data_IF_537587760411
#
_entry.id   IF_537587760411
#
_cell.length_a   1.000
_cell.length_b   1.000
_cell.length_c   1.000
_cell.angle_alpha   90.00
_cell.angle_beta   90.00
_cell.angle_gamma   90.00
#
_symmetry.space_group_name_H-M   'P 1'
#
loop_
_entity.id
_entity.type
_entity.pdbx_description
1 polymer ?
#
# COMPACT_ATOMS: atom_id res chain seq x y z
N UNK A 1 -10.53 21.90 -19.60
CA UNK A 1 -10.09 22.55 -17.94
C UNK A 1 -8.56 22.40 -17.78
N UNK A 2 -7.79 23.81 -17.58
CA UNK A 2 -6.41 23.95 -16.75
C UNK A 2 -5.83 22.82 -16.37
N UNK A 3 -4.95 22.45 -16.41
CA UNK A 3 -4.42 20.91 -15.30
C UNK A 3 -2.91 21.31 -15.16
N UNK A 4 -2.43 21.14 -13.90
CA UNK A 4 -0.66 21.30 -14.21
C UNK A 4 -0.29 20.03 -14.00
N UNK A 5 0.76 19.71 -14.72
CA UNK A 5 1.44 18.71 -15.21
C UNK A 5 2.99 18.80 -15.34
N UNK A 6 3.75 17.73 -14.23
CA UNK A 6 4.72 17.66 -14.23
C UNK A 6 5.84 17.14 -15.01
N UNK A 7 6.85 17.78 -15.51
CA UNK A 7 8.24 17.37 -16.29
C UNK A 7 8.90 16.31 -15.46
N UNK A 8 9.13 15.34 -16.60
CA UNK A 8 10.66 14.31 -15.89
C UNK A 8 11.43 15.38 -16.28
N UNK A 9 12.56 15.46 -15.24
CA UNK A 9 14.06 16.25 -15.50
C UNK A 9 14.96 15.14 -16.41
N UNK A 10 14.74 14.32 -16.52
CA UNK A 10 15.54 12.97 -17.41
C UNK A 10 15.36 13.04 -18.65
N UNK A 11 13.86 13.19 -18.89
CA UNK A 11 13.26 12.53 -20.31
C UNK A 11 12.54 14.10 -21.07
N UNK A 12 12.05 14.80 -20.42
CA UNK A 12 11.29 16.14 -20.55
C UNK A 12 10.15 16.29 -20.90
N UNK A 13 9.77 14.35 -20.52
CA UNK A 13 8.33 13.90 -21.04
C UNK A 13 7.36 14.41 -19.83
N UNK A 14 6.21 14.91 -20.40
CA UNK A 14 5.23 14.98 -18.87
C UNK A 14 4.84 13.97 -18.58
N UNK A 15 4.14 13.85 -17.11
CA UNK A 15 4.16 13.27 -16.05
C UNK A 15 2.53 13.26 -16.16
N UNK A 16 1.58 12.52 -16.57
CA UNK A 16 0.54 13.33 -16.34
C UNK A 16 -0.15 12.39 -14.91
N UNK A 17 -0.40 13.00 -14.07
CA UNK A 17 -1.37 12.17 -12.83
C UNK A 17 -0.19 12.47 -11.69
N UNK A 18 1.11 12.48 -12.31
CA UNK A 18 1.90 12.90 -11.00
C UNK A 18 1.95 14.42 -10.26
N UNK A 19 1.64 14.46 -8.78
CA UNK A 19 1.17 15.40 -8.09
C UNK A 19 2.84 15.96 -7.20
N UNK A 20 3.09 17.06 -6.82
CA UNK A 20 4.07 17.05 -6.12
C UNK A 20 3.44 16.96 -4.41
N UNK A 21 4.31 16.68 -3.58
CA UNK A 21 4.03 16.08 -2.52
C UNK A 21 3.78 17.16 -1.70
N UNK A 22 3.60 17.18 0.14
CA UNK A 22 3.59 18.31 1.11
C UNK A 22 2.52 19.54 0.44
N UNK A 23 1.48 19.62 0.04
CA UNK A 23 0.78 21.01 -0.30
C UNK A 23 1.59 21.73 -2.03
N UNK A 24 2.67 21.08 -2.34
CA UNK A 24 3.30 21.96 -3.17
C UNK A 24 2.95 22.02 -4.28
N UNK A 25 1.80 21.04 -5.44
CA UNK A 25 1.14 20.81 -6.33
C UNK A 25 -0.24 21.97 -5.72
N UNK A 26 -0.62 22.14 -4.56
CA UNK A 26 -1.76 23.15 -4.32
C UNK A 26 -1.12 24.66 -4.48
N UNK A 27 0.08 24.92 -3.98
CA UNK A 27 0.62 26.13 -3.67
C UNK A 27 0.28 26.41 -5.12
N UNK A 28 1.20 25.57 -6.74
CA UNK A 28 1.17 25.95 -7.77
C UNK A 28 -0.16 25.84 -8.16
N UNK A 29 -0.89 25.21 -8.07
CA UNK A 29 -2.35 25.21 -8.72
C UNK A 29 -2.76 26.92 -8.35
N UNK A 30 -2.49 26.94 -7.18
CA UNK A 30 -3.00 28.11 -6.39
C UNK A 30 -2.25 29.54 -7.40
N UNK A 31 -1.43 29.38 -7.51
CA UNK A 31 -0.52 30.34 -7.95
C UNK A 31 -0.82 30.61 -9.70
N UNK A 32 -0.88 29.52 -10.39
CA UNK A 32 -1.57 29.52 -11.76
C UNK A 32 -2.67 29.85 -12.24
N UNK A 33 -3.52 30.42 -10.74
CA UNK A 33 -4.98 30.24 -11.01
C UNK A 33 -5.97 29.48 -11.45
N UNK A 34 -5.11 28.52 -11.28
CA UNK A 34 -6.05 26.85 -12.31
C UNK A 34 -6.72 26.17 -9.98
N UNK A 35 -7.88 25.22 -10.57
CA UNK A 35 -8.77 24.52 -9.82
C UNK A 35 -7.42 23.75 -9.02
N UNK A 36 -7.76 24.26 -7.46
CA UNK A 36 -7.16 23.73 -6.50
C UNK A 36 -7.47 22.33 -6.24
N UNK A 37 -6.67 21.47 -6.65
CA UNK A 37 -7.64 20.01 -5.96
C UNK A 37 -7.23 19.29 -4.15
N UNK A 38 -7.90 18.90 -4.19
CA UNK A 38 -7.88 18.26 -2.96
C UNK A 38 -7.07 17.48 -2.76
N UNK A 39 -6.14 17.03 -1.65
CA UNK A 39 -5.16 15.70 -1.32
C UNK A 39 -5.75 15.08 -0.05
N UNK A 40 -5.54 13.75 -0.07
CA UNK A 40 -5.95 13.20 1.28
C UNK A 40 -4.55 12.92 1.99
N UNK A 41 -4.60 13.24 2.79
CA UNK A 41 -3.53 13.11 3.85
C UNK A 41 -2.84 11.56 4.41
N UNK A 42 -2.28 10.71 4.06
CA UNK A 42 -2.01 9.55 4.42
C UNK A 42 -0.83 9.64 5.95
N UNK A 43 -1.06 9.65 7.28
CA UNK A 43 -1.07 9.82 8.32
C UNK A 43 -0.21 9.00 8.49
N UNK A 44 -0.47 7.90 9.16
CA UNK A 44 0.48 6.61 8.99
C UNK A 44 0.04 5.49 7.76
N UNK A 45 1.26 4.52 8.27
CA UNK A 45 0.98 3.30 7.07
C UNK A 45 1.88 1.90 7.90
N UNK A 46 1.42 0.75 7.25
CA UNK A 46 2.13 0.01 8.07
C UNK A 46 0.88 -1.38 7.14
N UNK A 47 2.22 -2.57 6.87
CA UNK A 47 1.84 -3.59 5.46
C UNK A 47 1.14 -4.66 7.21
N UNK A 48 0.29 -5.46 6.45
CA UNK A 48 0.03 -6.37 7.32
C UNK A 48 1.22 -7.49 8.13
N UNK A 49 2.09 -7.76 7.25
CA UNK A 49 3.06 -8.18 7.32
C UNK A 49 3.76 -8.20 8.57
N UNK A 50 4.55 -6.33 8.55
CA UNK A 50 4.77 -5.86 9.76
C UNK A 50 4.40 -5.98 10.91
N UNK A 51 2.77 -5.52 10.72
CA UNK A 51 1.30 -5.42 11.85
C UNK A 51 1.55 -6.56 12.71
N UNK A 52 1.26 -7.60 12.16
CA UNK A 52 1.13 -8.81 12.54
C UNK A 52 2.35 -9.56 13.12
N UNK A 53 3.76 -9.13 12.68
CA UNK A 53 4.73 -9.86 13.23
C UNK A 53 5.35 -8.96 14.70
N UNK A 54 4.37 -7.63 15.22
CA UNK A 54 4.34 -7.30 16.34
C UNK A 54 3.76 -7.68 17.75
N UNK A 55 3.09 -8.82 17.35
CA UNK A 55 2.29 -10.02 17.73
C UNK A 55 3.08 -11.33 18.92
N UNK A 56 3.36 -10.77 19.99
CA UNK A 56 4.22 -11.62 20.81
C UNK A 56 3.84 -13.33 20.73
N UNK A 57 2.30 -13.33 20.13
CA UNK A 57 1.85 -14.88 19.53
C UNK A 57 0.98 -14.73 18.42
N UNK A 58 1.22 -15.15 17.83
CA UNK A 58 0.57 -15.38 16.01
C UNK A 58 -0.09 -16.42 16.01
N UNK A 59 -0.91 -16.48 15.28
CA UNK A 59 -1.68 -17.98 15.03
C UNK A 59 -2.63 -17.45 13.95
N UNK A 60 -2.99 -18.44 13.15
CA UNK A 60 -4.06 -18.73 12.37
C UNK A 60 -5.04 -19.97 11.70
N UNK A 61 -6.54 -19.72 11.40
CA UNK A 61 -6.70 -21.16 10.65
C UNK A 61 -7.50 -20.99 9.52
N UNK A 62 -7.58 -21.72 8.28
CA UNK A 62 -8.26 -21.43 6.92
C UNK A 62 -8.35 -23.10 6.32
N UNK A 63 -8.77 -22.99 5.43
CA UNK A 63 -8.95 -24.17 4.73
C UNK A 63 -7.83 -24.41 3.63
N UNK A 64 -7.51 -23.44 3.72
CA UNK A 64 -6.67 -23.39 1.57
C UNK A 64 -4.79 -22.99 2.26
N UNK A 65 -4.19 -22.95 3.33
CA UNK A 65 -2.82 -22.53 3.35
C UNK A 65 -2.10 -23.68 3.21
N UNK A 66 -2.55 -24.94 2.74
CA UNK A 66 -1.57 -25.71 2.78
C UNK A 66 -0.23 -25.30 1.24
N UNK A 67 -1.22 -25.43 0.40
CA UNK A 67 -0.20 -24.20 -0.67
C UNK A 67 0.79 -23.42 -1.19
N UNK A 68 0.63 -22.61 0.58
CA UNK A 68 1.42 -21.18 0.98
C UNK A 68 1.60 -21.44 2.70
N UNK A 69 2.30 -23.02 2.66
CA UNK A 69 3.33 -23.07 3.78
C UNK A 69 4.46 -22.46 4.13
N UNK A 70 5.36 -22.47 2.95
CA UNK A 70 6.70 -22.03 3.01
C UNK A 70 6.47 -20.38 3.10
N UNK A 71 5.22 -19.71 2.70
CA UNK A 71 5.19 -18.12 2.66
C UNK A 71 4.53 -18.00 3.83
N UNK A 72 3.83 -18.68 4.58
CA UNK A 72 3.24 -18.46 6.15
C UNK A 72 4.53 -18.46 6.72
N UNK A 73 5.40 -19.15 6.54
CA UNK A 73 6.86 -20.07 7.34
C UNK A 73 7.53 -18.67 7.40
N UNK A 74 7.81 -18.24 6.10
CA UNK A 74 9.21 -16.72 5.72
C UNK A 74 8.48 -16.06 6.26
N UNK A 75 7.76 -15.83 6.37
CA UNK A 75 6.89 -13.98 6.44
C UNK A 75 6.48 -14.21 7.52
N UNK A 76 5.73 -14.84 8.38
CA UNK A 76 5.23 -14.86 9.83
C UNK A 76 5.23 -16.40 11.10
N UNK A 77 6.51 -16.94 10.33
CA UNK A 77 7.01 -18.18 11.49
C UNK A 77 5.97 -18.84 11.59
N UNK A 78 5.11 -18.96 11.00
CA UNK A 78 3.65 -19.85 10.87
C UNK A 78 4.02 -21.03 10.54
N UNK A 79 3.85 -22.45 10.96
CA UNK A 79 4.05 -23.72 10.38
C UNK A 79 2.71 -23.79 9.96
N UNK A 80 1.79 -24.42 8.82
CA UNK A 80 0.56 -24.69 8.61
C UNK A 80 0.48 -26.30 8.72
N UNK A 81 -0.75 -26.53 9.70
CA UNK A 81 -0.50 -28.33 9.89
C UNK A 81 -2.21 -28.54 9.17
N UNK A 82 -2.25 -29.26 8.65
CA UNK A 82 -3.59 -29.88 7.90
C UNK A 82 -4.39 -30.64 8.97
N UNK A 83 -5.27 -30.16 9.12
CA UNK A 83 -6.57 -31.09 10.64
C UNK A 83 -7.59 -31.84 9.48
N UNK A 84 -7.72 -33.10 10.19
CA UNK A 84 -8.69 -34.20 8.97
C UNK A 84 -9.98 -33.57 9.34
N UNK A 85 -10.72 -33.61 8.47
CA UNK A 85 -12.52 -32.87 8.56
C UNK A 85 -13.08 -34.32 9.17
N UNK A 86 -13.96 -33.83 9.85
CA UNK A 86 -14.79 -34.64 10.27
C UNK A 86 -15.79 -34.94 9.58
N UNK A 87 -15.86 -36.52 9.61
CA UNK A 87 -17.27 -37.55 8.72
C UNK A 87 -18.21 -37.91 9.74
N UNK A 88 -19.02 -38.33 9.45
CA UNK A 88 -19.92 -38.83 10.50
C UNK A 88 -20.60 -40.37 9.14
#
# INVERSE_FOLDING_TARGET
MKSLEHIDQFTGRMMPGRRWSGGLHQAIEAKEGVRVMPESITLASITFQNYFRMYDKLAGMTGTAETSAEEFDKVYGLEVVVIPTNVE
#
